data_IF_206250208713
#
_entry.id   IF_206250208713
#
_cell.length_a   1.000
_cell.length_b   1.000
_cell.length_c   1.000
_cell.angle_alpha   90.00
_cell.angle_beta   90.00
_cell.angle_gamma   90.00
#
_symmetry.space_group_name_H-M   'P 1'
#
loop_
_entity.id
_entity.type
_entity.pdbx_description
1 polymer ?
#
# COMPACT_ATOMS: atom_id res chain seq x y z
N UNK A 1 5.82 -3.39 28.42
CA UNK A 1 6.51 -2.55 27.34
C UNK A 1 7.80 -3.16 27.52
N UNK A 2 8.51 -3.71 26.40
CA UNK A 2 10.08 -4.28 26.27
C UNK A 2 10.77 -3.38 26.51
N UNK A 3 12.05 -3.63 27.31
CA UNK A 3 12.42 -2.83 28.41
C UNK A 3 14.13 -2.30 27.13
N UNK A 4 13.90 -1.99 25.93
CA UNK A 4 14.89 -2.06 24.93
C UNK A 4 14.51 -0.93 23.80
N UNK A 5 13.36 0.16 24.05
CA UNK A 5 12.90 0.67 23.08
C UNK A 5 13.28 2.10 23.94
N UNK A 6 13.93 2.92 22.78
CA UNK A 6 14.66 4.54 23.20
C UNK A 6 13.44 5.39 22.19
N UNK A 7 12.99 6.41 22.47
CA UNK A 7 12.60 7.91 21.78
C UNK A 7 13.42 8.57 20.77
N UNK A 8 13.06 8.53 20.16
CA UNK A 8 14.05 9.72 19.40
C UNK A 8 13.28 11.19 19.06
N UNK A 9 13.54 12.10 19.37
CA UNK A 9 12.72 13.53 18.92
C UNK A 9 13.68 14.67 18.61
N UNK A 10 13.49 15.09 16.89
CA UNK A 10 14.15 16.31 16.54
C UNK A 10 13.66 17.42 16.45
N UNK A 11 12.18 17.38 16.94
CA UNK A 11 11.34 18.39 16.67
C UNK A 11 10.53 18.70 15.73
N UNK A 12 10.52 17.46 14.81
CA UNK A 12 9.28 17.42 13.46
C UNK A 12 8.90 16.20 13.47
N UNK A 13 9.76 15.15 13.74
CA UNK A 13 8.94 13.36 14.42
C UNK A 13 9.37 13.01 15.16
N UNK A 14 8.97 12.77 16.56
CA UNK A 14 9.13 11.06 17.28
C UNK A 14 9.35 9.77 16.49
N UNK A 15 10.45 9.30 16.65
CA UNK A 15 10.35 8.23 16.22
C UNK A 15 10.96 7.00 17.31
N UNK A 16 11.06 5.83 16.83
CA UNK A 16 11.42 4.83 18.08
C UNK A 16 12.54 3.92 17.71
N UNK A 17 13.46 4.26 18.18
CA UNK A 17 14.76 3.34 17.90
C UNK A 17 14.58 2.09 18.77
N UNK A 18 14.84 0.92 17.90
CA UNK A 18 15.00 -0.73 18.71
C UNK A 18 16.17 -1.01 17.89
N UNK A 19 17.34 -1.90 18.39
CA UNK A 19 17.82 -2.90 17.81
C UNK A 19 19.00 -1.72 16.79
N UNK A 20 19.26 -0.83 17.12
CA UNK A 20 19.97 0.29 16.41
C UNK A 20 18.82 1.15 15.18
N UNK A 21 17.72 0.52 14.71
CA UNK A 21 16.87 1.05 13.54
C UNK A 21 16.00 1.64 13.98
N UNK A 22 15.88 2.73 13.09
CA UNK A 22 14.74 3.96 13.60
C UNK A 22 13.47 3.56 12.99
N UNK A 23 12.43 4.05 13.59
CA UNK A 23 11.02 3.62 13.45
C UNK A 23 10.43 4.38 13.46
N UNK A 24 10.25 5.42 12.35
CA UNK A 24 9.41 7.00 11.87
C UNK A 24 8.22 7.12 11.56
N UNK A 25 7.66 6.11 10.73
CA UNK A 25 6.60 6.46 10.46
C UNK A 25 5.42 5.05 9.74
N UNK A 26 4.25 5.58 10.00
CA UNK A 26 3.23 4.35 9.48
C UNK A 26 3.02 4.12 8.09
N UNK A 27 2.74 2.97 7.49
CA UNK A 27 2.77 2.88 6.09
C UNK A 27 1.52 2.03 5.89
N UNK A 28 0.44 2.90 5.07
CA UNK A 28 -1.14 1.87 4.49
C UNK A 28 -1.47 1.80 3.21
N UNK A 29 -1.73 0.63 2.97
CA UNK A 29 -2.30 0.62 1.52
C UNK A 29 -2.44 -0.86 1.34
N UNK A 30 -3.73 -1.23 0.15
CA UNK A 30 -4.19 -2.20 -0.20
C UNK A 30 -3.12 -3.31 -0.20
N UNK A 31 -3.30 -4.56 0.25
CA UNK A 31 -2.63 -5.53 -0.57
C UNK A 31 -2.05 -4.99 -2.13
N UNK A 32 -1.36 -5.76 -2.43
CA UNK A 32 -0.52 -5.30 -4.05
C UNK A 32 -0.71 -3.53 -4.21
N UNK A 33 -0.25 -2.63 -3.14
CA UNK A 33 -0.57 -1.22 -3.75
C UNK A 33 0.96 -0.90 -3.59
N UNK A 34 1.85 -1.71 -3.72
CA UNK A 34 3.49 -1.40 -3.82
C UNK A 34 4.29 -0.73 -2.11
N UNK A 35 3.05 -0.97 -1.49
CA UNK A 35 3.98 -0.62 0.16
C UNK A 35 5.15 -1.83 0.19
N UNK A 36 5.28 -2.75 0.32
CA UNK A 36 7.33 -3.32 0.40
C UNK A 36 8.16 -2.79 -0.75
N UNK A 37 7.45 -1.94 -1.97
CA UNK A 37 8.97 -1.65 -2.77
C UNK A 37 8.78 -0.09 -2.03
N UNK A 38 7.64 0.70 -1.38
CA UNK A 38 8.00 1.97 -1.02
C UNK A 38 8.76 2.01 0.66
N UNK A 39 8.29 1.05 1.23
CA UNK A 39 9.23 0.43 2.51
C UNK A 39 10.57 0.18 2.34
N UNK A 40 10.93 -0.69 1.32
CA UNK A 40 12.09 -0.86 0.75
C UNK A 40 12.95 0.64 0.67
N UNK A 41 12.87 0.84 -0.03
CA UNK A 41 13.32 2.21 -0.37
C UNK A 41 13.35 3.29 0.34
N UNK A 42 12.63 3.89 1.08
CA UNK A 42 12.63 4.21 2.92
C UNK A 42 13.45 3.58 3.26
N UNK A 43 13.91 2.72 3.92
CA UNK A 43 14.51 1.77 4.71
C UNK A 43 15.97 1.57 4.05
N UNK A 44 16.43 1.82 2.71
CA UNK A 44 17.68 1.60 1.65
C UNK A 44 17.69 3.19 1.57
N UNK A 45 17.19 3.78 1.37
CA UNK A 45 17.91 5.55 1.26
C UNK A 45 17.88 6.38 2.21
N UNK A 46 16.90 6.33 3.83
CA UNK A 46 17.32 6.63 4.96
C UNK A 46 16.95 6.10 6.14
N UNK A 47 17.18 4.81 6.31
CA UNK A 47 17.55 4.22 7.46
C UNK A 47 16.15 3.81 8.64
N UNK A 48 15.61 5.08 7.80
CA UNK A 48 13.93 4.63 8.24
C UNK A 48 13.06 3.57 8.23
N UNK A 49 12.00 2.75 8.99
CA UNK A 49 11.60 1.72 8.65
C UNK A 49 10.21 2.14 9.37
N UNK A 50 9.04 1.43 9.06
CA UNK A 50 7.89 1.57 9.26
C UNK A 50 7.39 1.23 10.68
N UNK A 51 6.46 1.78 12.08
CA UNK A 51 6.17 1.10 12.62
C UNK A 51 5.22 0.51 13.02
N UNK A 52 4.49 0.32 11.59
CA UNK A 52 4.17 -1.06 11.40
C UNK A 52 4.52 -2.21 11.41
N UNK A 53 5.82 -2.64 11.72
CA UNK A 53 6.69 -3.60 11.94
C UNK A 53 7.34 -3.68 13.42
N UNK A 54 7.25 -2.62 14.38
CA UNK A 54 7.97 -2.64 15.69
C UNK A 54 6.71 -4.03 16.51
N UNK A 55 5.60 -4.06 16.28
CA UNK A 55 4.82 -5.05 16.69
C UNK A 55 4.13 -6.38 16.32
N UNK A 56 4.89 -6.47 15.02
CA UNK A 56 4.50 -7.79 14.26
C UNK A 56 5.46 -8.54 14.63
N UNK A 57 6.54 -8.10 15.41
CA UNK A 57 7.25 -9.39 16.04
C UNK A 57 6.61 -10.34 17.52
N UNK A 58 5.94 -9.78 18.14
CA UNK A 58 6.24 -10.35 19.64
C UNK A 58 4.62 -10.95 20.04
N UNK A 59 3.63 -11.37 18.47
CA UNK A 59 2.49 -11.93 18.86
C UNK A 59 2.20 -12.93 17.89
N UNK A 60 1.81 -14.06 18.38
CA UNK A 60 0.97 -15.51 17.65
C UNK A 60 0.40 -15.24 16.80
N UNK A 61 -0.04 -14.09 16.26
CA UNK A 61 -1.02 -13.12 15.62
C UNK A 61 -0.40 -12.95 14.03
N UNK A 62 -0.80 -14.39 13.45
CA UNK A 62 -0.55 -14.28 11.84
C UNK A 62 -0.78 -13.15 11.07
N UNK A 63 -0.34 -12.35 10.44
CA UNK A 63 -0.55 -11.27 9.40
C UNK A 63 -1.16 -12.34 8.35
N UNK A 64 -2.28 -12.26 7.87
CA UNK A 64 -3.41 -11.10 8.18
C UNK A 64 -3.91 -10.84 9.26
N UNK A 65 -4.07 -9.60 10.43
CA UNK A 65 -4.94 -9.54 11.49
C UNK A 65 -5.23 -7.92 11.74
N UNK A 66 -6.68 -7.76 12.10
CA UNK A 66 -7.20 -6.29 12.84
C UNK A 66 -6.86 -6.19 13.91
N UNK A 67 -6.31 -6.70 14.99
CA UNK A 67 -5.90 -6.53 15.99
C UNK A 67 -4.80 -6.09 16.06
N UNK A 68 -3.86 -5.92 15.06
CA UNK A 68 -2.80 -5.59 14.67
C UNK A 68 -2.57 -3.93 14.20
N UNK A 69 -1.71 -3.61 14.39
CA UNK A 69 -1.35 -2.30 13.76
C UNK A 69 -0.89 -2.65 12.30
N UNK A 70 -1.38 -3.81 11.19
CA UNK A 70 -0.99 -4.29 10.18
C UNK A 70 -0.92 -2.98 8.75
N UNK A 71 -0.41 -2.69 7.94
CA UNK A 71 0.35 -1.98 6.60
C UNK A 71 -1.18 -2.03 5.84
N UNK A 72 -1.80 -3.33 5.53
CA UNK A 72 -3.62 -3.35 4.62
C UNK A 72 -4.78 -3.16 5.67
N UNK A 73 -4.73 -2.02 6.41
CA UNK A 73 -5.79 -1.94 7.32
C UNK A 73 -6.89 -1.20 5.87
N UNK A 74 -7.90 -1.14 6.25
CA UNK A 74 -8.98 -0.64 5.35
C UNK A 74 -9.06 0.24 5.91
N UNK A 75 -9.32 0.92 6.74
CA UNK A 75 -10.20 1.65 8.10
C UNK A 75 -8.70 2.25 8.59
N UNK A 76 -8.97 3.91 8.86
CA UNK A 76 -7.98 4.24 10.17
C UNK A 76 -8.06 3.56 11.01
N UNK A 77 -6.50 3.13 11.58
CA UNK A 77 -7.19 2.19 13.39
C UNK A 77 -6.87 3.48 14.10
N UNK A 78 -8.06 3.59 15.47
CA UNK A 78 -8.65 4.36 16.52
C UNK A 78 -7.38 4.92 16.78
N UNK A 79 -6.24 4.29 17.13
CA UNK A 79 -5.15 4.43 18.13
C UNK A 79 -3.76 4.75 17.07
N UNK A 80 -4.08 5.51 15.99
CA UNK A 80 -3.18 5.93 15.03
C UNK A 80 -2.19 7.04 15.67
N UNK A 81 -1.14 7.37 16.12
CA UNK A 81 -0.31 8.67 16.85
C UNK A 81 -0.81 9.77 16.20
N UNK A 82 -1.31 10.95 16.75
CA UNK A 82 -1.57 11.91 16.04
C UNK A 82 -0.08 12.96 15.26
N UNK A 83 1.06 12.30 15.55
CA UNK A 83 2.21 13.06 15.32
C UNK A 83 3.39 12.50 14.86
N UNK A 84 2.90 11.16 14.41
CA UNK A 84 3.62 10.17 13.55
C UNK A 84 2.95 10.50 11.98
N UNK A 85 4.46 10.52 11.22
CA UNK A 85 4.77 10.24 9.62
C UNK A 85 3.72 9.17 9.16
N UNK A 86 2.77 9.46 8.28
CA UNK A 86 1.60 8.66 7.95
C UNK A 86 2.14 8.32 5.94
N UNK A 87 2.65 7.43 5.36
CA UNK A 87 2.64 7.06 3.76
C UNK A 87 1.15 5.61 3.71
N UNK A 88 1.08 6.60 2.46
CA UNK A 88 -0.43 6.15 1.95
C UNK A 88 0.06 5.69 0.46
N UNK A 89 0.07 4.18 0.29
CA UNK A 89 0.38 3.84 -0.87
C UNK A 89 -1.03 2.93 -1.51
N UNK A 90 -1.50 3.86 -3.20
CA UNK A 90 -2.31 3.05 -4.08
C UNK A 90 -1.79 3.10 -5.54
N UNK A 91 -2.90 2.39 -6.21
CA UNK A 91 -2.35 2.04 -7.25
C UNK A 91 -3.57 2.24 -8.23
N UNK A 92 -3.51 2.17 -9.86
CA UNK A 92 -5.42 2.07 -10.06
C UNK A 92 -5.76 1.38 -10.22
N UNK A 93 -7.23 1.45 -9.88
CA UNK A 93 -8.06 0.56 -9.78
C UNK A 93 -8.01 -1.15 -10.75
N UNK A 94 -7.84 -0.60 -11.71
CA UNK A 94 -8.13 -1.91 -12.71
C UNK A 94 -6.59 -2.71 -12.54
N UNK A 95 -5.67 -2.14 -12.63
CA UNK A 95 -3.95 -2.62 -12.41
C UNK A 95 -3.71 -3.44 -11.33
N UNK A 96 -4.67 -2.89 -10.14
CA UNK A 96 -5.00 -3.45 -8.66
C UNK A 96 -5.91 -4.69 -8.91
N UNK A 97 -7.02 -4.55 -8.93
CA UNK A 97 -7.84 -5.50 -9.30
C UNK A 97 -6.92 -7.00 -9.99
N UNK A 98 -6.63 -6.45 -11.22
CA UNK A 98 -5.95 -7.68 -11.93
C UNK A 98 -4.71 -8.47 -11.06
N UNK A 99 -4.16 -7.37 -9.90
CA UNK A 99 -3.38 -7.88 -9.57
C UNK A 99 -3.16 -8.75 -8.34
N UNK A 100 -4.92 -8.71 -7.92
CA UNK A 100 -4.81 -9.10 -6.56
C UNK A 100 -5.41 -10.44 -7.22
N UNK A 101 -6.49 -10.72 -8.44
CA UNK A 101 -6.80 -11.87 -8.77
C UNK A 101 -5.99 -12.58 -9.73
N UNK A 102 -4.82 -12.70 -10.29
CA UNK A 102 -4.09 -13.06 -11.00
C UNK A 102 -2.62 -13.20 -10.77
N UNK A 103 -1.98 -12.33 -10.00
CA UNK A 103 -1.34 -12.55 -9.69
C UNK A 103 -0.71 -13.67 -8.69
N UNK A 104 -0.24 -14.95 -8.49
CA UNK A 104 0.77 -16.27 -7.46
C UNK A 104 0.84 -15.33 -6.31
N UNK A 105 0.55 -16.11 -5.77
CA UNK A 105 0.99 -15.43 -3.79
C UNK A 105 -0.42 -15.28 -2.66
N UNK A 106 -0.25 -15.46 -1.35
CA UNK A 106 -1.11 -15.78 -0.73
C UNK A 106 -2.22 -14.03 -0.55
N UNK A 107 -1.68 -13.22 -1.35
CA UNK A 107 -2.67 -11.90 -1.59
C UNK A 107 -3.67 -11.82 -1.13
N UNK A 108 -4.59 -12.53 -2.14
CA UNK A 108 -6.15 -12.39 -1.85
C UNK A 108 -6.80 -13.25 -1.42
N UNK A 109 -6.24 -14.58 -1.10
CA UNK A 109 -5.90 -15.18 0.24
C UNK A 109 -5.95 -14.94 1.48
N UNK A 110 -5.13 -13.97 2.06
CA UNK A 110 -4.71 -13.21 2.72
C UNK A 110 -5.96 -12.31 2.92
N UNK A 111 -6.87 -11.38 2.32
CA UNK A 111 -7.03 -10.95 2.30
C UNK A 111 -8.89 -11.12 2.95
N UNK A 112 -9.02 -12.55 1.93
CA UNK A 112 -10.18 -13.35 2.75
C UNK A 112 -10.37 -13.55 3.91
N UNK A 113 -9.26 -13.54 4.65
CA UNK A 113 -9.01 -14.24 5.72
C UNK A 113 -9.11 -13.39 6.92
N UNK A 114 -8.58 -12.19 6.31
CA UNK A 114 -9.16 -10.49 7.22
C UNK A 114 -10.08 -9.95 7.11
N UNK A 115 -10.36 -9.69 6.02
CA UNK A 115 -11.30 -8.39 5.46
C UNK A 115 -12.77 -9.57 4.88
N UNK A 116 -12.41 -11.01 4.40
CA UNK A 116 -13.70 -11.12 3.92
C UNK A 116 -15.04 -11.69 4.60
N UNK A 117 -15.10 -11.81 6.14
CA UNK A 117 -15.98 -11.34 6.63
C UNK A 117 -16.64 -10.46 6.90
N UNK A 118 -16.01 -8.78 6.65
CA UNK A 118 -16.62 -7.64 7.07
C UNK A 118 -17.31 -7.04 5.25
N UNK A 119 -17.15 -7.50 4.13
CA UNK A 119 -17.20 -7.35 2.88
C UNK A 119 -18.53 -8.80 2.62
N UNK A 120 -18.49 -9.92 2.99
CA UNK A 120 -19.28 -10.82 2.71
C UNK A 120 -20.70 -10.79 2.43
N UNK A 121 -21.13 -9.85 3.29
CA UNK A 121 -22.83 -9.45 3.05
C UNK A 121 -23.15 -8.90 1.80
N UNK A 122 -21.73 -8.16 0.64
CA UNK A 122 -22.23 -7.56 -0.59
C UNK A 122 -22.15 -8.91 -1.55
N UNK A 123 -22.64 -9.70 -1.21
CA UNK A 123 -23.67 -10.80 -2.61
C UNK A 123 -22.62 -11.11 -3.44
N UNK A 124 -21.37 -11.46 -2.68
CA UNK A 124 -20.18 -12.39 -3.82
C UNK A 124 -20.41 -12.82 -4.80
N UNK A 125 -21.24 -12.17 -5.97
CA UNK A 125 -21.94 -12.72 -7.47
C UNK A 125 -20.67 -12.74 -8.41
N UNK A 126 -19.53 -11.90 -8.02
CA UNK A 126 -19.09 -11.76 -9.50
C UNK A 126 -17.17 -12.99 -8.73
N UNK A 127 -17.28 -14.17 -8.85
CA UNK A 127 -16.06 -14.82 -8.77
C UNK A 127 -15.12 -15.20 -9.92
N UNK A 128 -14.22 -15.04 -9.90
CA UNK A 128 -12.77 -15.71 -10.40
C UNK A 128 -12.15 -16.67 -9.82
N UNK A 129 -12.20 -17.71 -10.68
CA UNK A 129 -10.90 -18.79 -9.42
C UNK A 129 -9.42 -18.30 -10.04
N UNK A 130 -9.22 -19.07 -9.16
CA UNK A 130 -7.34 -19.45 -8.82
C UNK A 130 -6.89 -19.53 -10.23
N UNK A 131 -6.31 -19.38 -11.19
CA UNK A 131 -5.17 -20.42 -11.94
C UNK A 131 -5.00 -21.56 -11.77
N UNK A 132 -4.62 -22.47 -12.24
CA UNK A 132 -4.30 -24.05 -12.27
C UNK A 132 -2.43 -23.64 -11.47
N UNK A 133 -1.93 -24.29 -10.29
CA UNK A 133 -1.01 -24.12 -10.00
C UNK A 133 -0.73 -22.47 -9.03
N UNK A 134 -1.63 -22.13 -9.10
CA UNK A 134 -1.44 -20.58 -8.23
C UNK A 134 -2.05 -20.67 -6.78
N UNK A 135 -1.53 -19.67 -5.90
CA UNK A 135 -1.69 -20.03 -4.66
C UNK A 135 -2.24 -18.82 -4.42
N UNK A 136 -3.27 -18.20 -4.84
CA UNK A 136 -4.20 -17.15 -5.14
C UNK A 136 -5.26 -17.72 -4.47
N UNK A 137 -6.05 -17.14 -3.54
CA UNK A 137 -7.46 -18.04 -3.29
C UNK A 137 -8.52 -17.57 -4.51
N UNK A 138 -9.64 -18.28 -4.06
CA UNK A 138 -11.04 -17.82 -5.00
C UNK A 138 -10.85 -16.01 -4.79
N UNK A 139 -11.11 -15.69 -6.05
CA UNK A 139 -10.93 -13.86 -5.69
C UNK A 139 -12.53 -13.46 -5.84
N UNK A 140 -13.82 -12.55 -5.25
CA UNK A 140 -14.79 -11.82 -5.56
C UNK A 140 -15.02 -10.08 -5.87
N UNK A 141 -14.75 -10.19 -7.09
CA UNK A 141 -14.64 -8.93 -7.87
C UNK A 141 -15.15 -7.67 -7.09
N UNK A 142 -16.61 -7.69 -6.55
CA UNK A 142 -17.52 -6.86 -5.95
C UNK A 142 -16.81 -6.83 -4.45
N UNK A 143 -16.74 -7.65 -4.04
CA UNK A 143 -15.56 -7.19 -2.55
C UNK A 143 -14.51 -6.57 -2.27
N UNK A 144 -13.70 -6.94 -3.59
CA UNK A 144 -12.50 -6.62 -3.38
C UNK A 144 -12.03 -5.33 -3.74
N UNK A 145 -13.27 -4.24 -4.63
CA UNK A 145 -13.83 -3.27 -5.11
C UNK A 145 -13.93 -2.22 -4.04
N UNK A 146 -15.12 -2.77 -3.67
CA UNK A 146 -16.11 -2.85 -2.80
C UNK A 146 -15.00 -2.29 -1.17
N UNK A 147 -13.75 -3.31 -0.74
CA UNK A 147 -12.94 -3.02 0.42
C UNK A 147 -11.71 -1.55 -0.61
N UNK A 148 -11.95 -1.59 -1.27
CA UNK A 148 -10.42 -0.95 -2.14
C UNK A 148 -11.61 0.79 -1.79
N UNK A 149 -12.90 0.58 -2.77
CA UNK A 149 -13.50 2.21 -2.25
C UNK A 149 -13.33 2.35 -0.76
N UNK A 150 -13.82 1.45 0.37
CA UNK A 150 -13.47 1.73 1.65
C UNK A 150 -12.28 2.37 1.87
N UNK A 151 -11.13 1.67 1.50
CA UNK A 151 -10.39 2.18 2.30
C UNK A 151 -9.73 3.62 1.57
N UNK A 152 -9.87 4.23 0.14
CA UNK A 152 -10.19 5.42 -0.13
C UNK A 152 -11.38 7.02 0.78
N UNK A 153 -12.33 5.93 0.91
CA UNK A 153 -13.51 6.64 1.58
C UNK A 153 -12.86 6.95 2.87
N UNK A 154 -12.19 6.12 3.46
CA UNK A 154 -11.72 6.24 5.05
C UNK A 154 -10.23 6.91 5.18
N UNK A 155 -9.48 6.95 4.11
CA UNK A 155 -8.14 7.76 3.90
C UNK A 155 -7.82 8.86 3.15
N UNK A 156 -8.51 9.20 2.48
CA UNK A 156 -8.30 10.48 1.91
C UNK A 156 -8.71 11.61 2.72
N UNK A 157 -9.98 11.08 3.54
CA UNK A 157 -10.24 12.13 4.52
C UNK A 157 -9.40 12.61 5.62
N UNK A 158 -8.84 11.60 6.01
CA UNK A 158 -7.53 11.38 6.94
C UNK A 158 -6.10 11.90 6.58
N UNK A 159 -5.79 12.01 4.76
CA UNK A 159 -5.19 12.65 4.55
C UNK A 159 -5.74 14.59 4.36
N UNK A 160 -6.55 14.42 3.82
CA UNK A 160 -6.89 15.75 3.76
C UNK A 160 -6.69 17.03 5.22
N UNK A 161 -7.49 16.21 6.29
CA UNK A 161 -7.38 16.58 7.60
C UNK A 161 -5.37 16.75 7.98
N UNK A 162 -4.57 15.77 7.46
CA UNK A 162 -3.51 15.01 8.26
C UNK A 162 -2.37 15.49 7.17
N UNK A 163 -2.61 16.73 6.72
CA UNK A 163 -2.04 16.96 4.81
C UNK A 163 -0.21 17.16 5.40
N UNK A 164 0.26 17.89 6.45
CA UNK A 164 1.08 17.85 7.22
C UNK A 164 2.19 16.75 7.87
N UNK A 165 1.31 15.63 8.06
CA UNK A 165 2.11 14.32 8.12
C UNK A 165 1.45 13.65 7.53
N UNK A 166 0.99 13.29 6.66
CA UNK A 166 0.94 12.34 5.48
C UNK A 166 1.29 12.71 3.86
N UNK A 167 1.48 11.83 3.48
CA UNK A 167 2.08 11.83 2.31
C UNK A 167 1.28 10.47 0.98
N UNK A 168 0.47 10.61 0.14
CA UNK A 168 0.23 9.96 -0.84
C UNK A 168 0.97 9.77 -1.52
N UNK A 169 1.45 8.20 -2.32
CA UNK A 169 1.91 7.35 -3.18
C UNK A 169 1.25 7.06 -4.10
N UNK A 170 1.25 7.00 -5.50
CA UNK A 170 0.39 6.60 -6.74
C UNK A 170 1.80 5.49 -7.03
N UNK A 171 1.28 4.33 -7.38
CA UNK A 171 2.31 3.14 -7.92
C UNK A 171 2.57 3.77 -9.34
N UNK A 172 1.78 4.12 -10.20
CA UNK A 172 1.52 4.43 -11.52
C UNK A 172 2.56 5.74 -11.49
N UNK A 173 2.07 6.88 -10.82
CA UNK A 173 2.35 7.94 -11.36
C UNK A 173 4.28 8.49 -10.31
N UNK A 174 4.05 7.98 -9.16
CA UNK A 174 4.81 8.47 -8.44
C UNK A 174 6.43 7.43 -8.59
N UNK A 175 5.88 5.96 -8.84
CA UNK A 175 6.87 5.15 -8.52
C UNK A 175 7.34 4.42 -9.80
N UNK A 176 6.69 4.77 -10.69
CA UNK A 176 7.15 3.89 -12.21
C UNK A 176 7.49 5.33 -13.40
N UNK A 177 7.64 6.47 -12.53
CA UNK A 177 8.15 7.80 -13.58
C UNK A 177 10.06 7.99 -11.94
N UNK A 178 11.04 8.51 -13.16
CA UNK A 178 12.24 8.31 -12.53
C UNK A 178 12.09 9.61 -12.35
N UNK A 179 11.72 10.73 -13.03
CA UNK A 179 11.76 12.28 -12.55
C UNK A 179 11.04 12.30 -11.32
N UNK A 180 10.00 11.38 -11.31
CA UNK A 180 9.13 11.95 -9.86
C UNK A 180 9.55 11.11 -8.47
N UNK A 181 10.42 10.68 -8.92
CA UNK A 181 10.99 9.76 -7.63
C UNK A 181 11.95 10.51 -6.53
N UNK A 182 12.95 11.18 -6.78
CA UNK A 182 13.67 11.93 -6.16
C UNK A 182 13.20 12.61 -5.88
N UNK A 183 12.48 13.90 -6.59
CA UNK A 183 11.35 14.87 -5.88
C UNK A 183 10.54 14.39 -4.69
N UNK A 184 9.78 13.22 -4.94
CA UNK A 184 9.30 12.50 -3.92
C UNK A 184 9.43 12.30 -2.52
N UNK A 185 10.67 11.49 -2.68
CA UNK A 185 11.64 11.05 -1.31
C UNK A 185 12.15 11.95 -0.87
N UNK A 186 12.80 13.27 -1.46
CA UNK A 186 13.60 14.08 -0.91
C UNK A 186 12.56 15.20 -0.59
N UNK A 187 11.29 15.44 -0.81
CA UNK A 187 10.31 15.90 -0.29
C UNK A 187 9.74 15.22 0.85
N UNK A 188 10.07 14.37 1.10
CA UNK A 188 9.11 13.08 2.16
C UNK A 188 10.17 13.42 3.03
N UNK A 189 11.46 13.06 2.95
CA UNK A 189 12.29 13.06 3.99
C UNK A 189 12.65 14.66 4.72
N UNK A 190 12.62 16.09 3.87
CA UNK A 190 12.15 16.97 3.99
C UNK A 190 11.39 17.40 5.31
N UNK A 191 9.83 16.79 4.80
CA UNK A 191 8.25 17.25 4.95
C UNK A 191 9.05 16.40 6.80
N UNK A 192 8.96 15.38 6.57
CA UNK A 192 9.03 14.74 7.79
C UNK A 192 10.72 14.59 8.71
N UNK A 193 11.45 15.61 8.23
CA UNK A 193 12.70 15.40 8.71
C UNK A 193 13.75 14.41 9.30
N UNK A 194 13.25 13.33 8.54
CA UNK A 194 14.45 11.90 8.09
C UNK A 194 15.69 12.86 8.26
N UNK A 195 16.87 11.65 8.96
CA UNK A 195 18.03 11.81 9.01
C UNK A 195 18.50 11.94 7.52
N UNK A 196 19.80 13.15 6.90
CA UNK A 196 19.70 12.84 5.87
C UNK A 196 20.94 11.98 5.69
N UNK A 197 20.87 11.23 4.52
CA UNK A 197 21.74 10.00 4.25
C UNK A 197 22.40 10.32 2.78
N UNK A 198 23.32 9.63 3.02
CA UNK A 198 24.84 10.09 1.79
C UNK A 198 24.32 9.51 0.74
N UNK A 199 23.01 9.17 0.33
CA UNK A 199 23.40 7.95 -0.99
C UNK A 199 22.04 8.54 -1.63
N UNK A 200 22.93 9.70 -2.54
CA UNK A 200 22.47 10.40 -3.65
C UNK A 200 21.74 9.89 -4.69
N UNK A 201 21.83 8.96 -5.00
CA UNK A 201 21.40 7.96 -6.25
C UNK A 201 20.17 7.05 -5.22
N UNK A 202 19.34 7.46 -5.25
CA UNK A 202 17.77 6.41 -5.20
C UNK A 202 17.92 5.42 -6.45
N UNK A 203 18.02 4.26 -5.61
CA UNK A 203 17.83 3.20 -6.52
C UNK A 203 16.58 2.79 -6.83
N UNK A 204 16.60 2.84 -8.25
CA UNK A 204 15.07 2.22 -8.84
C UNK A 204 14.95 1.00 -8.36
N UNK A 205 14.18 0.20 -7.43
CA UNK A 205 14.18 -1.00 -7.10
C UNK A 205 13.62 -1.67 -7.99
N UNK A 206 14.68 -2.57 -8.60
CA UNK A 206 14.58 -3.98 -9.60
C UNK A 206 14.18 -4.91 -8.48
N UNK A 207 12.76 -5.30 -8.17
CA UNK A 207 12.28 -6.11 -7.85
C UNK A 207 12.13 -6.28 -6.36
N UNK A 208 11.04 -6.51 -5.28
CA UNK A 208 11.02 -6.61 -4.19
C UNK A 208 10.18 -7.99 -3.62
N UNK A 209 11.05 -8.25 -3.21
CA UNK A 209 10.27 -9.56 -2.24
C UNK A 209 9.65 -11.02 -2.85
N UNK A 210 8.58 -11.09 -2.92
CA UNK A 210 8.04 -12.24 -3.89
C UNK A 210 7.36 -11.55 -4.86
N UNK A 211 7.79 -9.89 -5.89
CA UNK A 211 7.95 -10.03 -6.73
C UNK A 211 8.31 -10.74 -7.89
N UNK A 212 7.28 -10.59 -9.23
CA UNK A 212 8.18 -11.02 -10.60
C UNK A 212 9.00 -9.88 -10.94
N UNK A 213 10.28 -10.45 -11.70
CA UNK A 213 10.93 -9.66 -12.39
C UNK A 213 10.35 -8.44 -12.82
N UNK A 214 11.39 -7.26 -12.84
CA UNK A 214 10.75 -6.10 -13.19
C UNK A 214 11.78 -5.49 -14.77
N UNK A 215 10.84 -5.42 -15.56
CA UNK A 215 11.21 -5.73 -16.95
C UNK A 215 9.96 -4.30 -17.94
N UNK A 216 10.75 -3.69 -19.04
CA UNK A 216 10.01 -2.82 -19.89
C UNK A 216 8.83 -3.37 -20.47
N UNK A 217 8.78 -4.45 -20.67
CA UNK A 217 6.99 -4.68 -20.84
C UNK A 217 6.21 -4.62 -19.31
N UNK A 218 6.54 -5.21 -18.45
CA UNK A 218 5.85 -4.74 -17.14
C UNK A 218 5.83 -3.13 -16.95
N UNK A 219 6.56 -2.68 -17.18
CA UNK A 219 6.98 -0.97 -16.87
C UNK A 219 5.90 -0.47 -17.87
N UNK A 220 5.72 -0.99 -19.19
CA UNK A 220 4.72 0.31 -20.34
C UNK A 220 3.36 -0.77 -19.49
N UNK A 221 2.83 -1.79 -19.43
CA UNK A 221 1.84 -2.52 -18.91
C UNK A 221 0.90 -1.18 -18.03
N UNK A 222 1.76 -0.66 -17.06
CA UNK A 222 1.50 -0.25 -15.77
C UNK A 222 1.05 0.91 -15.97
N UNK A 223 2.18 1.64 -17.42
CA UNK A 223 1.83 2.90 -17.74
C UNK A 223 0.92 3.24 -18.64
N UNK A 224 0.23 2.13 -18.98
CA UNK A 224 -0.79 1.94 -20.48
C UNK A 224 -2.12 1.92 -19.60
N UNK A 225 -1.74 1.42 -17.94
CA UNK A 225 -3.41 1.68 -17.04
C UNK A 225 -3.91 0.53 -16.97
N UNK A 226 -4.52 -0.24 -18.11
CA UNK A 226 -5.14 -1.16 -18.93
C UNK A 226 -4.62 -2.25 -18.60
N UNK A 227 -5.88 -3.30 -17.61
CA UNK A 227 -5.77 -4.71 -17.52
C UNK A 227 -5.95 -5.45 -18.65
N UNK A 228 -5.08 -6.62 -19.35
CA UNK A 228 -4.73 -7.42 -20.30
C UNK A 228 -5.35 -8.63 -20.26
N UNK A 229 -5.72 -9.37 -18.29
CA UNK A 229 -6.61 -10.26 -18.13
C UNK A 229 -7.77 -10.22 -17.54
N UNK A 230 -8.26 -9.10 -17.21
CA UNK A 230 -9.54 -8.90 -16.49
C UNK A 230 -10.84 -8.82 -17.48
N UNK A 231 -11.32 -9.65 -17.40
CA UNK A 231 -12.73 -9.62 -18.63
C UNK A 231 -13.44 -8.44 -18.49
N UNK A 232 -14.12 -8.28 -19.64
CA UNK A 232 -14.67 -6.65 -19.59
C UNK A 232 -16.04 -6.53 -18.40
N UNK A 233 -16.59 -7.77 -18.06
CA UNK A 233 -17.72 -7.14 -16.92
C UNK A 233 -17.34 -6.93 -16.39
N UNK A 234 -15.16 -7.43 -15.17
CA UNK A 234 -14.73 -6.56 -14.28
C UNK A 234 -14.30 -5.06 -14.66
N UNK A 235 -13.89 -5.17 -15.57
CA UNK A 235 -13.47 -3.83 -15.78
C UNK A 235 -14.67 -2.92 -15.73
N UNK A 236 -16.22 -2.98 -16.24
CA UNK A 236 -16.92 -2.51 -16.39
C UNK A 236 -17.77 -2.33 -14.55
N UNK A 237 -17.74 -3.30 -13.87
CA UNK A 237 -17.38 -2.84 -12.13
C UNK A 237 -16.59 -2.08 -11.59
N UNK A 238 -15.64 -1.63 -12.04
CA UNK A 238 -14.06 -0.75 -11.63
C UNK A 238 -15.50 0.36 -11.28
N UNK A 239 -15.86 1.06 -12.16
CA UNK A 239 -16.05 2.42 -12.38
C UNK A 239 -17.68 2.69 -11.85
N UNK A 240 -18.54 1.23 -11.85
CA UNK A 240 -19.51 1.12 -11.11
C UNK A 240 -19.56 1.24 -10.03
N UNK A 241 -18.40 0.59 -9.19
CA UNK A 241 -18.35 0.59 -7.68
C UNK A 241 -17.33 1.73 -6.97
N UNK A 242 -16.39 1.89 -7.35
CA UNK A 242 -14.80 2.74 -7.14
C UNK A 242 -15.96 4.33 -7.68
N UNK A 243 -17.13 4.73 -8.88
CA UNK A 243 -16.87 6.08 -9.16
C UNK A 243 -16.08 6.49 -9.84
N UNK A 244 -16.87 6.89 -10.99
CA UNK A 244 -16.11 7.49 -12.08
C UNK A 244 -15.39 8.96 -11.05
N UNK A 245 -16.17 9.60 -10.48
CA UNK A 245 -15.25 10.93 -10.10
C UNK A 245 -14.31 10.34 -8.81
N UNK A 246 -14.53 9.26 -8.01
CA UNK A 246 -13.27 9.18 -7.48
C UNK A 246 -11.42 8.51 -8.43
N UNK A 247 -12.30 7.80 -9.41
CA UNK A 247 -11.18 7.43 -10.36
C UNK A 247 -10.84 8.90 -11.39
N UNK A 248 -11.69 9.85 -11.52
CA UNK A 248 -11.16 11.07 -12.02
C UNK A 248 -10.02 11.83 -10.79
N UNK A 249 -10.71 11.94 -9.57
CA UNK A 249 -9.96 12.64 -8.80
C UNK A 249 -8.32 11.91 -8.70
N UNK A 250 -8.06 10.80 -8.54
CA UNK A 250 -6.89 10.21 -8.69
C UNK A 250 -6.45 9.78 -10.05
N UNK A 251 -6.63 10.99 -11.28
CA UNK A 251 -6.11 10.51 -12.42
C UNK A 251 -6.19 9.51 -13.01
N UNK A 252 -6.98 8.82 -12.65
CA UNK A 252 -7.32 7.80 -13.69
C UNK A 252 -8.22 7.61 -14.65
N UNK A 253 -7.82 7.08 -15.87
CA UNK A 253 -8.94 6.86 -17.19
C UNK A 253 -10.21 6.08 -16.75
N UNK A 254 -11.16 6.41 -16.74
CA UNK A 254 -12.29 5.43 -16.43
C UNK A 254 -12.26 4.82 -18.19
N UNK A 255 -12.41 3.29 -18.33
CA UNK A 255 -12.05 2.09 -19.60
C UNK A 255 -13.72 2.00 -19.84
#
# INVERSE_FOLDING_TARGET
MHHGDLEYDNGKTKMVVRDGKYFGYYQYGMCRTATTLVSRMIAENYKVHFRNNLYMRDSAVRPPNLDSDWKHHVHVPNNLPENVPVVLCYKNPYTWLESMLYRNGIANGAWQQTHGKEFNNRRQKYRVEPKEGYSNGTGFVDDLLYSYKQWFDTWLPYYENNKDMTVKISYEHDMLNKDNLIPLFNGMANKFGWPEYDFPQIQWPRQVGSSQEFNNTKHNYYLEGRPTELPQWAIDLVPEIMGEDLLKSLNYSVL
#
